data_IF_117659178620
#
_entry.id   IF_117659178620
#
_cell.length_a   1.000
_cell.length_b   1.000
_cell.length_c   1.000
_cell.angle_alpha   90.00
_cell.angle_beta   90.00
_cell.angle_gamma   90.00
#
_symmetry.space_group_name_H-M   'P 1'
#
loop_
_entity.id
_entity.type
_entity.pdbx_description
1 polymer ?
#
# COMPACT_ATOMS: atom_id res chain seq x y z
N UNK A 1 -12.78 -32.39 11.05
CA UNK A 1 -13.30 -32.10 9.90
C UNK A 1 -14.36 -31.49 9.48
N UNK A 2 -15.60 -31.60 10.06
CA UNK A 2 -16.50 -30.94 9.39
C UNK A 2 -16.90 -29.52 10.81
N UNK A 3 -16.10 -29.51 11.67
CA UNK A 3 -16.54 -28.00 12.16
C UNK A 3 -15.29 -27.32 11.73
N UNK A 4 -14.30 -27.47 11.13
CA UNK A 4 -13.38 -26.41 11.02
C UNK A 4 -13.75 -26.24 8.93
N UNK A 5 -14.43 -26.58 8.14
CA UNK A 5 -15.18 -26.41 7.15
C UNK A 5 -16.74 -25.39 7.53
N UNK A 6 -17.11 -26.07 8.43
CA UNK A 6 -18.45 -24.92 8.88
C UNK A 6 -18.08 -23.39 8.99
N UNK A 7 -16.54 -23.68 10.22
CA UNK A 7 -15.90 -22.51 10.32
C UNK A 7 -15.19 -21.74 9.25
N UNK A 8 -14.61 -22.29 8.53
CA UNK A 8 -13.73 -21.84 6.76
C UNK A 8 -15.23 -21.08 6.31
N UNK A 9 -16.50 -21.65 5.90
CA UNK A 9 -17.65 -21.13 5.47
C UNK A 9 -18.68 -19.98 5.77
N UNK A 10 -18.32 -20.11 6.72
CA UNK A 10 -19.53 -19.39 8.05
C UNK A 10 -18.44 -17.78 8.17
N UNK A 11 -17.12 -17.84 8.08
CA UNK A 11 -16.33 -16.67 7.84
C UNK A 11 -15.98 -16.44 6.66
N UNK A 12 -15.78 -17.03 5.75
CA UNK A 12 -16.12 -16.44 4.51
C UNK A 12 -16.74 -15.97 3.94
N UNK A 13 -18.38 -16.12 4.12
CA UNK A 13 -19.50 -15.35 3.44
C UNK A 13 -19.58 -14.21 3.73
N UNK A 14 -20.09 -13.84 5.62
CA UNK A 14 -20.03 -12.35 5.71
C UNK A 14 -18.78 -11.54 5.39
N UNK A 15 -17.24 -12.13 5.79
CA UNK A 15 -16.62 -11.08 5.00
C UNK A 15 -15.94 -11.00 3.91
N UNK A 16 -16.50 -12.05 3.21
CA UNK A 16 -15.60 -12.69 1.63
C UNK A 16 -15.86 -11.29 0.77
N UNK A 17 -16.87 -10.20 1.06
CA UNK A 17 -17.05 -8.81 0.06
C UNK A 17 -16.18 -7.94 0.53
N UNK A 18 -15.74 -7.97 1.80
CA UNK A 18 -15.03 -6.59 2.09
C UNK A 18 -13.95 -7.28 1.76
N UNK A 19 -13.05 -8.74 2.12
CA UNK A 19 -11.96 -9.38 1.82
C UNK A 19 -11.55 -9.03 0.08
N UNK A 20 -12.64 -9.47 -0.69
CA UNK A 20 -12.53 -9.20 -2.14
C UNK A 20 -12.33 -7.56 -2.55
N UNK A 21 -12.74 -6.48 -2.20
CA UNK A 21 -12.81 -5.17 -2.07
C UNK A 21 -11.63 -4.97 -1.94
N UNK A 22 -11.38 -5.23 -0.58
CA UNK A 22 -9.59 -4.45 -0.20
C UNK A 22 -8.39 -5.66 -1.47
N UNK A 23 -8.73 -6.58 -1.20
CA UNK A 23 -7.53 -7.64 -2.28
C UNK A 23 -7.96 -6.96 -3.88
N UNK A 24 -8.76 -6.87 -4.28
CA UNK A 24 -9.02 -6.05 -5.44
C UNK A 24 -8.70 -4.84 -5.51
N UNK A 25 -8.85 -4.02 -4.71
CA UNK A 25 -8.45 -2.77 -4.62
C UNK A 25 -6.68 -2.18 -4.40
N UNK A 26 -6.04 -3.40 -3.19
CA UNK A 26 -4.79 -3.20 -3.48
C UNK A 26 -4.40 -3.77 -4.48
N UNK A 27 -4.67 -4.87 -5.07
CA UNK A 27 -3.71 -5.32 -6.53
C UNK A 27 -3.98 -4.10 -7.17
N UNK A 28 -4.83 -3.04 -7.50
CA UNK A 28 -4.94 -1.98 -8.37
C UNK A 28 -3.93 -1.01 -8.15
N UNK A 29 -3.43 -1.11 -6.87
CA UNK A 29 -2.39 -0.23 -6.40
C UNK A 29 -1.19 -0.44 -6.93
N UNK A 30 -1.18 -2.11 -6.76
CA UNK A 30 0.38 -2.30 -7.17
C UNK A 30 0.52 -1.44 -8.70
N UNK A 31 0.24 -1.31 -9.65
CA UNK A 31 -0.24 -0.88 -10.69
C UNK A 31 0.01 0.67 -10.52
N UNK A 32 0.13 1.27 -10.26
CA UNK A 32 0.05 3.11 -9.75
C UNK A 32 1.32 3.58 -10.40
N UNK A 33 2.70 3.30 -10.11
CA UNK A 33 3.47 3.70 -10.35
C UNK A 33 3.31 3.71 -11.75
N UNK A 34 3.59 2.59 -12.55
CA UNK A 34 3.52 2.23 -14.12
C UNK A 34 2.49 2.77 -14.99
N UNK A 35 1.17 2.70 -14.74
CA UNK A 35 0.12 3.95 -15.30
C UNK A 35 0.09 5.04 -14.80
N UNK A 36 0.90 5.58 -13.73
CA UNK A 36 1.09 7.25 -13.17
C UNK A 36 1.86 7.67 -14.16
N UNK A 37 3.12 7.28 -14.87
CA UNK A 37 4.71 7.03 -15.54
C UNK A 37 4.19 6.87 -16.99
N UNK A 38 3.12 6.25 -17.31
CA UNK A 38 2.80 5.77 -18.79
C UNK A 38 1.70 7.47 -18.92
N UNK A 39 1.18 7.62 -17.88
CA UNK A 39 -0.39 8.84 -18.69
C UNK A 39 0.62 9.92 -18.43
N UNK A 40 1.62 10.46 -17.26
CA UNK A 40 1.88 11.92 -17.01
C UNK A 40 3.57 11.26 -17.79
N UNK A 41 3.92 10.84 -19.18
CA UNK A 41 5.48 10.48 -19.18
C UNK A 41 6.36 11.83 -19.45
N UNK A 42 5.13 12.87 -19.72
CA UNK A 42 6.43 14.22 -19.83
C UNK A 42 6.57 15.11 -18.76
N UNK A 43 5.71 14.28 -17.71
CA UNK A 43 6.20 15.08 -16.16
C UNK A 43 7.54 14.15 -15.76
N UNK A 44 7.65 13.17 -15.93
CA UNK A 44 8.52 12.13 -15.46
C UNK A 44 9.73 11.89 -16.74
N UNK A 45 9.66 12.12 -17.82
CA UNK A 45 10.71 12.40 -18.38
C UNK A 45 11.33 13.39 -19.13
N UNK A 46 12.63 13.85 -19.38
CA UNK A 46 13.61 14.86 -19.97
C UNK A 46 12.99 15.00 -21.36
N UNK A 47 12.76 15.87 -22.15
CA UNK A 47 12.76 15.52 -24.00
C UNK A 47 14.23 15.45 -24.38
N UNK A 48 15.11 16.37 -23.99
CA UNK A 48 16.69 15.87 -24.54
C UNK A 48 17.37 15.95 -23.20
N UNK A 49 18.49 14.85 -23.56
CA UNK A 49 19.71 14.14 -22.31
C UNK A 49 20.77 15.43 -22.57
N UNK A 50 20.86 16.78 -21.76
CA UNK A 50 22.18 17.39 -21.82
C UNK A 50 23.14 16.65 -21.50
N UNK A 51 24.32 16.85 -21.84
CA UNK A 51 25.88 16.43 -21.38
C UNK A 51 26.09 16.46 -20.07
N UNK A 52 25.64 17.27 -18.92
CA UNK A 52 26.06 17.48 -17.78
C UNK A 52 24.61 18.07 -16.98
N UNK A 53 24.56 17.49 -15.76
CA UNK A 53 22.89 17.72 -15.10
C UNK A 53 23.96 19.21 -13.86
N UNK A 54 22.88 19.64 -13.56
CA UNK A 54 22.85 20.89 -13.15
C UNK A 54 23.54 20.31 -11.34
N UNK A 55 24.23 21.13 -10.76
CA UNK A 55 24.70 21.04 -9.26
C UNK A 55 22.91 20.66 -8.77
N UNK A 56 23.14 19.86 -7.70
CA UNK A 56 21.84 19.89 -6.67
C UNK A 56 21.33 20.95 -5.90
N UNK A 57 22.29 21.78 -5.91
CA UNK A 57 22.20 23.03 -4.61
C UNK A 57 21.41 23.94 -5.89
N UNK A 58 22.02 24.36 -6.69
CA UNK A 58 21.15 25.32 -7.85
C UNK A 58 19.99 24.94 -8.26
N UNK A 59 19.66 23.36 -8.41
CA UNK A 59 18.28 22.96 -8.81
C UNK A 59 17.31 23.17 -7.68
N UNK A 60 18.10 23.30 -6.22
CA UNK A 60 16.80 23.71 -5.39
C UNK A 60 16.69 24.68 -5.16
N UNK A 61 17.27 25.49 -5.42
CA UNK A 61 17.41 27.41 -5.41
C UNK A 61 16.18 27.68 -6.71
N UNK A 62 16.48 27.09 -7.70
CA UNK A 62 15.62 27.18 -8.77
C UNK A 62 13.95 27.06 -8.11
N UNK A 63 14.22 25.87 -7.53
CA UNK A 63 12.79 25.37 -6.88
C UNK A 63 11.91 26.14 -6.19
N UNK A 64 13.05 26.41 -5.39
CA UNK A 64 12.63 27.30 -4.05
C UNK A 64 11.84 28.70 -5.13
N UNK A 65 12.31 29.19 -5.85
CA UNK A 65 11.62 30.51 -6.67
C UNK A 65 10.55 30.28 -7.22
N UNK A 66 9.89 29.30 -7.34
CA UNK A 66 8.64 28.79 -7.78
C UNK A 66 7.81 28.41 -6.96
N UNK A 67 8.16 28.45 -5.45
CA UNK A 67 7.44 27.44 -4.34
C UNK A 67 6.69 28.82 -3.56
N UNK A 68 5.20 28.49 -3.28
CA UNK A 68 4.95 29.23 -2.50
C UNK A 68 5.71 29.76 -0.60
N UNK A 69 4.69 30.80 -0.47
CA UNK A 69 5.78 31.01 0.98
C UNK A 69 5.72 30.23 1.66
N UNK A 70 6.52 29.96 2.50
CA UNK A 70 6.72 28.80 3.74
C UNK A 70 7.02 27.61 3.19
N UNK A 71 6.62 26.89 1.84
CA UNK A 71 7.25 25.37 1.03
C UNK A 71 8.50 25.64 1.48
N UNK A 72 9.33 24.69 1.75
CA UNK A 72 10.87 24.37 1.56
C UNK A 72 11.42 22.68 0.76
N UNK A 73 12.60 22.72 0.01
CA UNK A 73 13.11 21.87 -0.50
C UNK A 73 13.27 21.01 0.54
N UNK A 74 12.98 19.69 0.64
CA UNK A 74 13.23 18.95 1.70
C UNK A 74 14.32 17.79 1.31
N UNK A 75 14.51 17.63 -0.16
CA UNK A 75 15.24 16.73 -0.58
C UNK A 75 15.24 16.48 -2.22
N UNK A 76 16.26 16.13 -2.45
CA UNK A 76 15.95 15.57 -4.23
C UNK A 76 16.29 14.26 -4.15
N UNK A 77 15.55 13.40 -5.33
CA UNK A 77 15.82 12.15 -5.79
C UNK A 77 16.57 12.14 -7.21
N UNK A 78 17.32 11.77 -6.99
CA UNK A 78 18.44 11.32 -8.22
C UNK A 78 17.68 10.14 -9.27
N UNK A 79 17.50 9.88 -9.87
CA UNK A 79 17.08 8.63 -10.97
C UNK A 79 18.73 8.07 -11.50
N UNK A 80 19.14 6.86 -11.77
CA UNK A 80 20.15 5.78 -12.67
C UNK A 80 20.03 6.39 -13.90
N UNK A 81 18.49 6.77 -14.23
CA UNK A 81 18.16 6.97 -16.17
C UNK A 81 18.37 8.08 -16.37
N UNK A 82 19.54 9.01 -16.86
CA UNK A 82 19.45 10.54 -17.84
C UNK A 82 18.55 10.55 -18.06
N UNK A 83 17.06 9.63 -18.76
CA UNK A 83 15.98 10.68 -19.39
C UNK A 83 15.23 10.87 -18.35
N UNK A 84 15.01 10.55 -17.21
CA UNK A 84 13.91 10.35 -16.11
C UNK A 84 14.43 12.10 -14.97
N UNK A 85 13.44 12.62 -14.80
CA UNK A 85 13.38 14.46 -14.48
C UNK A 85 13.51 13.91 -13.10
N UNK A 86 14.22 14.72 -12.04
CA UNK A 86 14.53 14.95 -10.69
C UNK A 86 13.43 15.56 -10.21
N UNK A 87 13.13 14.49 -9.06
CA UNK A 87 12.10 14.43 -8.14
C UNK A 87 12.76 15.14 -6.67
N UNK A 88 11.98 16.70 -6.65
CA UNK A 88 12.06 17.23 -5.65
C UNK A 88 11.05 17.22 -4.76
N UNK A 89 11.33 16.95 -3.96
CA UNK A 89 10.64 16.70 -2.58
C UNK A 89 10.20 18.17 -1.72
N UNK A 90 9.25 18.45 -1.35
CA UNK A 90 8.69 19.27 -0.59
C UNK A 90 8.32 19.17 0.97
N UNK A 91 8.30 20.62 1.76
CA UNK A 91 7.73 20.22 3.28
C UNK A 91 6.54 20.05 3.32
N UNK A 92 5.68 21.27 2.28
CA UNK A 92 4.11 20.85 2.31
C UNK A 92 3.57 21.18 0.57
N UNK A 93 2.76 20.42 0.58
CA UNK A 93 1.69 19.51 1.64
C UNK A 93 2.36 18.46 1.76
N UNK A 94 1.90 17.55 2.96
CA UNK A 94 2.79 16.58 3.06
C UNK A 94 2.96 15.33 1.80
N UNK A 95 4.09 14.87 1.74
CA UNK A 95 4.46 14.12 0.34
C UNK A 95 4.42 15.06 -0.86
N UNK A 96 4.17 16.31 -0.63
CA UNK A 96 4.39 16.78 -2.15
C UNK A 96 5.54 16.64 -2.91
N UNK A 97 5.87 16.75 -4.03
CA UNK A 97 7.25 16.82 -5.04
C UNK A 97 6.86 17.23 -6.29
N UNK A 98 7.29 17.64 -6.98
CA UNK A 98 7.91 18.42 -8.07
C UNK A 98 8.55 17.44 -9.09
N UNK A 99 8.54 17.96 -10.31
CA UNK A 99 9.53 17.17 -11.30
C UNK A 99 10.33 18.44 -12.09
N UNK A 100 11.65 18.15 -12.08
CA UNK A 100 12.44 19.23 -12.55
C UNK A 100 13.44 18.07 -13.84
N UNK A 101 13.76 19.41 -14.68
CA UNK A 101 14.51 18.65 -16.00
C UNK A 101 15.87 19.05 -15.30
N UNK A 102 16.37 18.27 -15.26
CA UNK A 102 18.33 18.40 -14.24
C UNK A 102 19.45 18.93 -15.33
N UNK A 103 18.85 18.90 -16.85
CA UNK A 103 19.97 19.91 -17.65
C UNK A 103 19.37 20.97 -17.65
N UNK A 104 18.38 21.55 -17.78
CA UNK A 104 18.05 23.00 -17.71
C UNK A 104 17.05 23.78 -16.82
N UNK A 105 17.31 22.87 -15.53
CA UNK A 105 15.83 23.62 -14.58
C UNK A 105 14.62 23.87 -14.55
N UNK A 106 14.53 23.74 -15.68
CA UNK A 106 12.81 23.98 -16.07
C UNK A 106 11.91 22.39 -15.02
N UNK A 107 11.28 23.70 -14.03
CA UNK A 107 10.26 22.48 -13.44
C UNK A 107 8.88 22.09 -14.09
N UNK A 108 8.60 21.05 -13.99
CA UNK A 108 8.10 20.23 -15.60
C UNK A 108 6.45 20.38 -14.52
N UNK A 109 6.48 20.35 -13.64
CA UNK A 109 5.03 20.26 -13.13
C UNK A 109 5.43 19.31 -11.55
N UNK A 110 4.20 19.41 -10.94
CA UNK A 110 3.80 18.74 -9.22
C UNK A 110 3.41 17.56 -9.74
N UNK A 111 3.65 16.51 -8.98
CA UNK A 111 2.69 15.22 -8.84
C UNK A 111 1.30 15.14 -8.09
N UNK A 112 0.70 15.02 -8.85
CA UNK A 112 -0.66 14.71 -8.80
C UNK A 112 -1.78 13.14 -8.61
N UNK A 113 -1.69 12.83 -7.29
CA UNK A 113 -2.42 11.03 -7.91
C UNK A 113 -3.43 11.20 -8.52
N UNK A 114 -3.78 10.54 -9.55
CA UNK A 114 -4.60 9.92 -10.38
C UNK A 114 -6.17 9.52 -9.72
N UNK A 115 -7.33 10.64 -9.46
CA UNK A 115 -8.33 10.11 -8.83
C UNK A 115 -8.83 8.41 -8.68
N UNK A 116 -8.66 7.83 -9.57
CA UNK A 116 -8.66 6.37 -9.55
C UNK A 116 -8.02 5.90 -8.37
N UNK A 117 -6.44 5.84 -8.29
CA UNK A 117 -5.78 5.13 -7.67
C UNK A 117 -5.98 5.78 -5.95
N UNK A 118 -6.64 7.20 -5.50
CA UNK A 118 -7.26 8.17 -4.86
C UNK A 118 -7.90 7.23 -4.09
N UNK A 119 -9.22 6.70 -4.77
CA UNK A 119 -10.72 6.26 -5.15
C UNK A 119 -9.64 4.56 -4.05
N UNK A 120 -8.91 4.13 -5.22
CA UNK A 120 -8.54 2.69 -4.70
C UNK A 120 -7.88 2.78 -3.49
N UNK A 121 -6.76 4.22 -3.05
CA UNK A 121 -6.05 3.58 -2.04
C UNK A 121 -6.98 4.05 -0.70
N UNK A 122 -8.05 4.84 -0.92
CA UNK A 122 -9.61 4.97 0.13
C UNK A 122 -10.72 3.61 0.64
N UNK A 123 -10.87 2.81 -0.91
CA UNK A 123 -11.53 1.97 -0.57
C UNK A 123 -10.12 0.87 0.04
N UNK A 124 -9.30 0.48 -0.30
CA UNK A 124 -8.09 -0.38 0.22
C UNK A 124 -8.01 -0.33 1.71
N UNK A 125 -8.19 1.42 2.40
CA UNK A 125 -7.77 1.13 3.79
C UNK A 125 -8.60 1.40 4.76
N UNK A 126 -9.72 1.96 3.72
CA UNK A 126 -11.06 2.73 5.14
C UNK A 126 -12.23 2.34 3.94
N UNK A 127 -12.54 1.99 3.13
CA UNK A 127 -13.70 1.16 2.92
C UNK A 127 -14.60 2.67 2.24
N UNK A 128 -13.46 3.13 1.94
CA UNK A 128 -13.93 5.15 1.41
C UNK A 128 -14.75 5.59 3.07
N UNK A 129 -14.44 5.12 3.98
CA UNK A 129 -15.13 6.34 4.80
C UNK A 129 -14.27 7.50 4.81
N UNK A 130 -14.73 8.41 5.26
CA UNK A 130 -14.64 9.90 5.22
C UNK A 130 -13.39 9.97 6.67
N UNK A 131 -12.53 10.99 6.20
CA UNK A 131 -11.59 11.36 7.73
C UNK A 131 -12.45 11.66 8.60
N UNK A 132 -12.35 10.87 9.68
CA UNK A 132 -13.63 11.30 11.12
C UNK A 132 -13.22 13.02 11.40
N UNK A 133 -14.37 13.32 11.73
CA UNK A 133 -14.17 14.33 12.33
C UNK A 133 -14.08 14.36 14.09
N UNK A 134 -14.61 13.35 14.35
CA UNK A 134 -14.62 12.46 15.82
C UNK A 134 -13.65 11.23 16.69
N UNK A 135 -12.67 11.15 15.50
CA UNK A 135 -11.62 10.36 16.33
C UNK A 135 -11.56 8.59 15.38
N UNK A 136 -12.96 8.24 15.35
CA UNK A 136 -13.09 7.18 14.99
C UNK A 136 -12.96 6.47 13.45
N UNK A 137 -12.37 6.00 13.23
CA UNK A 137 -12.42 5.23 11.43
C UNK A 137 -12.89 4.34 11.41
N UNK A 138 -14.45 4.08 11.33
CA UNK A 138 -15.46 2.99 11.17
C UNK A 138 -14.82 1.89 10.14
N UNK A 139 -14.72 2.19 8.75
CA UNK A 139 -14.72 1.63 7.75
C UNK A 139 -12.50 1.09 7.93
N UNK A 140 -11.72 1.67 8.54
CA UNK A 140 -10.58 0.95 9.00
C UNK A 140 -10.72 0.20 9.89
N UNK A 141 -11.80 0.16 10.61
CA UNK A 141 -12.01 -0.85 11.85
C UNK A 141 -12.50 -2.25 11.14
N UNK A 142 -13.35 -1.88 10.37
CA UNK A 142 -14.33 -3.08 9.71
C UNK A 142 -12.92 -3.75 8.83
N UNK A 143 -11.95 -2.80 8.22
CA UNK A 143 -10.92 -3.89 7.26
C UNK A 143 -10.01 -4.71 8.20
N UNK A 144 -9.99 -3.81 9.33
CA UNK A 144 -8.99 -4.54 10.41
C UNK A 144 -9.12 -5.47 10.99
N UNK A 145 -11.02 -5.84 11.46
CA UNK A 145 -11.09 -6.98 11.51
C UNK A 145 -11.56 -8.20 10.54
N UNK A 146 -12.02 -7.88 9.07
CA UNK A 146 -11.96 -8.64 8.29
C UNK A 146 -10.35 -9.13 7.77
N UNK A 147 -9.44 -8.36 7.70
CA UNK A 147 -8.23 -8.82 7.89
C UNK A 147 -7.66 -9.96 8.90
N UNK A 148 -7.65 -9.45 10.32
CA UNK A 148 -7.65 -10.45 11.39
C UNK A 148 -8.69 -11.82 11.03
N UNK A 149 -10.04 -11.91 10.95
CA UNK A 149 -10.81 -12.82 10.33
C UNK A 149 -10.27 -13.61 8.82
N UNK A 150 -9.60 -12.98 7.90
CA UNK A 150 -9.10 -13.34 6.93
C UNK A 150 -7.97 -14.47 7.29
N UNK A 151 -6.99 -14.17 8.15
CA UNK A 151 -5.88 -14.79 8.74
C UNK A 151 -6.46 -16.14 9.08
N UNK A 152 -7.78 -16.38 10.32
CA UNK A 152 -8.43 -17.44 10.18
C UNK A 152 -8.94 -18.23 8.94
N UNK A 153 -9.61 -17.28 8.16
CA UNK A 153 -10.05 -18.21 6.97
C UNK A 153 -8.64 -18.49 5.78
N UNK A 154 -7.47 -18.68 6.27
CA UNK A 154 -6.05 -18.75 5.61
C UNK A 154 -6.02 -20.15 6.16
N UNK A 155 -6.12 -19.90 7.51
CA UNK A 155 -5.31 -21.24 8.57
C UNK A 155 -6.51 -22.26 8.31
N UNK A 156 -7.60 -22.06 8.15
CA UNK A 156 -8.76 -23.11 8.40
C UNK A 156 -8.83 -23.45 6.84
N UNK A 157 -8.65 -22.58 5.76
CA UNK A 157 -8.29 -23.23 4.32
C UNK A 157 -7.40 -24.17 4.52
N UNK A 158 -6.03 -23.55 4.63
CA UNK A 158 -5.14 -25.05 4.61
C UNK A 158 -5.55 -26.00 5.47
N UNK A 159 -6.33 -25.92 6.66
CA UNK A 159 -6.65 -27.71 7.30
C UNK A 159 -7.36 -27.93 6.48
N UNK A 160 -8.57 -27.49 5.58
CA UNK A 160 -9.58 -28.13 4.93
C UNK A 160 -8.68 -28.63 3.67
N UNK A 161 -7.68 -27.67 3.17
CA UNK A 161 -6.73 -28.24 2.21
C UNK A 161 -5.64 -29.65 2.38
N UNK A 162 -5.25 -29.76 3.47
CA UNK A 162 -4.79 -31.10 4.10
C UNK A 162 -4.63 -32.13 2.96
N UNK A 163 -3.86 -33.06 1.72
CA UNK A 163 -4.66 -34.19 1.75
C UNK A 163 -3.84 -35.27 1.97
N UNK A 164 -5.29 -35.95 1.79
CA UNK A 164 -4.76 -37.37 2.96
C UNK A 164 -3.85 -38.90 2.09
N UNK A 165 -4.13 -38.57 0.59
CA UNK A 165 -3.32 -39.28 -0.35
C UNK A 165 -2.47 -38.75 -1.63
N UNK A 166 -1.41 -39.00 -1.97
CA UNK A 166 -0.73 -38.40 -3.25
C UNK A 166 -1.83 -37.73 -4.71
N UNK A 167 -2.29 -38.92 -4.87
CA UNK A 167 -3.64 -38.84 -5.95
C UNK A 167 -4.17 -37.89 -5.78
N UNK A 168 -4.74 -37.56 -3.97
CA UNK A 168 -5.71 -36.07 -3.80
C UNK A 168 -4.81 -35.01 -3.60
N UNK A 169 -3.87 -34.58 -3.32
CA UNK A 169 -2.54 -34.17 -3.28
C UNK A 169 -2.68 -33.49 -4.55
N UNK A 170 -2.12 -34.24 -6.11
CA UNK A 170 -2.27 -33.71 -7.39
C UNK A 170 -3.33 -33.13 -7.70
N UNK A 171 -4.53 -33.62 -7.17
CA UNK A 171 -6.13 -33.30 -7.93
C UNK A 171 -5.76 -32.12 -7.36
N UNK A 172 -5.69 -31.49 -5.91
CA UNK A 172 -5.92 -30.46 -5.31
C UNK A 172 -4.86 -28.91 -5.66
N UNK A 173 -3.90 -29.51 -6.58
CA UNK A 173 -2.59 -28.51 -7.00
C UNK A 173 -3.02 -28.60 -8.47
N UNK A 174 -4.01 -28.98 -9.43
CA UNK A 174 -4.28 -28.68 -10.89
C UNK A 174 -5.65 -27.65 -11.14
N UNK A 175 -5.71 -27.00 -11.08
CA UNK A 175 -6.97 -26.28 -12.12
C UNK A 175 -7.52 -27.16 -13.85
N UNK A 176 -8.44 -28.01 -13.86
CA UNK A 176 -9.30 -28.81 -14.87
C UNK A 176 -9.90 -27.67 -15.34
N UNK A 177 -9.28 -27.39 -16.65
CA UNK A 177 -10.45 -26.10 -17.75
C UNK A 177 -11.28 -27.19 -18.25
N UNK A 178 -11.05 -28.53 -18.71
CA UNK A 178 -12.37 -29.15 -19.87
C UNK A 178 -13.53 -29.72 -18.70
N UNK A 179 -13.81 -29.40 -17.38
CA UNK A 179 -14.74 -30.49 -16.52
C UNK A 179 -16.07 -29.42 -16.26
N UNK A 180 -16.02 -28.35 -17.03
CA UNK A 180 -17.00 -27.08 -16.75
C UNK A 180 -16.71 -25.80 -15.76
N UNK A 181 -17.49 -25.10 -15.73
CA UNK A 181 -17.14 -23.58 -15.14
C UNK A 181 -17.36 -23.77 -13.60
N UNK A 182 -18.12 -24.58 -13.20
CA UNK A 182 -18.27 -24.71 -11.66
C UNK A 182 -17.00 -25.44 -11.33
N UNK A 183 -16.36 -26.67 -11.96
CA UNK A 183 -15.45 -26.93 -11.80
C UNK A 183 -14.07 -26.21 -11.99
N UNK A 184 -13.95 -25.70 -12.72
CA UNK A 184 -13.10 -24.31 -12.91
C UNK A 184 -12.90 -23.53 -11.78
N UNK A 185 -13.91 -23.12 -10.91
CA UNK A 185 -14.08 -22.18 -9.92
C UNK A 185 -13.47 -22.70 -8.55
N UNK A 186 -14.00 -24.12 -8.71
CA UNK A 186 -13.39 -24.92 -7.10
C UNK A 186 -12.26 -25.29 -7.53
N UNK A 187 -11.56 -25.92 -8.47
CA UNK A 187 -10.38 -25.86 -8.82
C UNK A 187 -9.38 -24.95 -8.80
N UNK A 188 -9.99 -23.89 -9.44
CA UNK A 188 -9.13 -22.50 -8.78
C UNK A 188 -8.98 -21.51 -7.43
N UNK A 189 -10.02 -22.03 -6.87
CA UNK A 189 -10.07 -21.60 -5.16
C UNK A 189 -9.48 -22.31 -4.46
N UNK A 190 -9.49 -24.17 -5.15
CA UNK A 190 -8.74 -24.51 -4.12
C UNK A 190 -6.98 -24.90 -4.10
N UNK A 191 -6.91 -25.09 -5.59
CA UNK A 191 -5.48 -24.60 -5.72
C UNK A 191 -4.47 -23.38 -5.79
N UNK A 192 -5.52 -22.54 -6.18
CA UNK A 192 -4.83 -21.16 -6.65
C UNK A 192 -4.92 -20.75 -4.49
N UNK A 193 -5.95 -21.03 -4.02
CA UNK A 193 -5.93 -20.41 -2.21
C UNK A 193 -4.37 -20.98 -2.03
N UNK A 194 -4.08 -22.28 -2.62
CA UNK A 194 -3.03 -22.95 -1.57
C UNK A 194 -1.65 -22.59 -2.29
N UNK A 195 -1.45 -22.32 -3.55
CA UNK A 195 -0.12 -21.22 -4.05
C UNK A 195 0.00 -19.71 -3.73
N UNK A 196 -1.51 -18.94 -3.35
CA UNK A 196 -1.21 -17.60 -3.15
C UNK A 196 -1.05 -17.85 -1.64
N UNK A 197 -1.67 -18.69 -0.67
CA UNK A 197 -1.46 -18.96 0.86
C UNK A 197 -0.40 -17.71 1.41
N UNK A 198 1.07 -18.13 1.06
CA UNK A 198 1.95 -17.60 1.92
C UNK A 198 2.28 -16.31 1.51
N UNK A 199 1.94 -15.74 0.19
CA UNK A 199 1.80 -14.58 0.15
C UNK A 199 0.42 -13.48 0.50
N UNK A 200 -0.54 -14.22 0.49
CA UNK A 200 -1.44 -13.52 1.52
C UNK A 200 -1.68 -13.47 2.43
N UNK A 201 -0.88 -14.40 2.93
CA UNK A 201 -1.01 -14.47 5.35
C UNK A 201 0.08 -13.65 5.17
N UNK A 202 1.27 -13.24 4.65
CA UNK A 202 2.33 -12.32 4.94
C UNK A 202 1.47 -10.70 4.52
N UNK A 203 0.69 -10.72 3.47
CA UNK A 203 0.12 -9.54 3.71
C UNK A 203 -0.71 -8.94 4.30
N UNK A 204 -1.61 -10.24 4.65
CA UNK A 204 -2.68 -10.42 5.56
C UNK A 204 -1.78 -9.69 7.38
N UNK A 205 -0.90 -10.51 7.29
CA UNK A 205 -0.31 -9.97 8.80
C UNK A 205 0.60 -8.64 9.10
N UNK A 206 1.58 -8.33 7.76
CA UNK A 206 1.82 -6.92 7.81
C UNK A 206 0.75 -6.02 7.61
N UNK A 207 -0.50 -6.30 7.28
CA UNK A 207 -1.70 -5.44 6.86
C UNK A 207 -2.23 -4.71 8.27
N UNK A 208 -2.45 -5.99 9.06
CA UNK A 208 -2.32 -5.66 10.62
C UNK A 208 -2.15 -4.50 11.24
N UNK A 209 -1.30 -4.24 11.20
CA UNK A 209 0.20 -3.57 11.48
C UNK A 209 -0.54 -1.49 11.65
N UNK A 210 -1.32 -1.54 10.35
CA UNK A 210 -1.62 -0.71 9.89
C UNK A 210 -3.31 -0.25 10.60
N UNK A 211 -3.73 -1.28 11.16
CA UNK A 211 -5.45 -1.24 11.83
C UNK A 211 -5.13 -1.18 12.82
N UNK A 212 -4.21 -1.89 13.82
CA UNK A 212 -4.25 -2.07 15.18
C UNK A 212 -2.62 -1.75 15.79
N UNK A 213 -2.94 -0.69 17.00
CA UNK A 213 -1.89 -0.29 17.03
C UNK A 213 -1.03 -1.16 18.46
N UNK A 214 -2.26 -2.12 18.80
CA UNK A 214 -1.34 -3.38 19.86
C UNK A 214 -0.48 -4.30 18.91
N UNK A 215 -1.29 -4.80 17.75
CA UNK A 215 -0.54 -5.82 17.05
C UNK A 215 0.48 -5.21 16.28
N UNK A 216 0.84 -4.01 16.06
CA UNK A 216 2.08 -3.15 15.14
C UNK A 216 2.73 -3.38 16.24
N UNK A 217 2.68 -3.54 17.76
CA UNK A 217 3.52 -3.30 18.94
C UNK A 217 4.30 -4.78 19.10
N UNK A 218 2.86 -5.79 18.96
CA UNK A 218 3.88 -7.12 19.37
C UNK A 218 4.36 -7.58 18.04
N UNK A 219 4.04 -7.51 16.93
CA UNK A 219 4.16 -7.91 15.59
C UNK A 219 5.83 -6.99 15.46
N UNK A 220 6.52 -5.85 15.78
CA UNK A 220 7.25 -5.35 15.92
C UNK A 220 8.85 -6.12 16.71
N UNK A 221 7.96 -6.20 17.95
CA UNK A 221 8.37 -6.94 19.15
C UNK A 221 9.00 -8.19 18.77
N UNK A 222 7.94 -9.38 18.59
CA UNK A 222 8.70 -10.35 17.69
C UNK A 222 10.18 -10.26 16.71
N UNK A 223 9.90 -9.61 16.03
CA UNK A 223 11.40 -9.23 14.88
C UNK A 223 12.57 -8.14 15.55
N UNK A 224 12.38 -8.20 16.63
CA UNK A 224 13.53 -7.89 17.68
C UNK A 224 13.54 -5.98 17.38
N UNK A 225 12.56 -5.21 17.25
CA UNK A 225 12.48 -4.12 16.80
C UNK A 225 11.76 -3.36 18.00
N UNK A 226 12.79 -2.58 18.48
CA UNK A 226 11.98 -1.94 19.08
C UNK A 226 11.35 -0.22 19.01
N UNK A 227 10.46 -0.10 19.07
CA UNK A 227 9.80 0.99 18.62
C UNK A 227 9.71 2.23 19.45
N UNK A 228 10.99 2.92 19.10
CA UNK A 228 10.98 4.23 19.97
C UNK A 228 9.25 4.90 20.05
N UNK A 229 8.71 5.07 21.07
CA UNK A 229 7.52 6.20 21.53
C UNK A 229 7.69 7.20 20.50
N UNK A 230 6.87 7.97 20.48
CA UNK A 230 7.36 9.04 19.43
C UNK A 230 7.96 10.02 20.72
N UNK A 231 8.91 10.92 20.70
CA UNK A 231 9.31 11.87 22.02
C UNK A 231 8.65 12.96 21.75
N UNK A 232 7.76 13.18 22.91
CA UNK A 232 6.81 13.92 23.14
C UNK A 232 7.69 15.16 22.79
N UNK A 233 7.37 15.76 22.26
CA UNK A 233 7.97 17.24 21.67
C UNK A 233 7.63 18.27 22.83
N UNK A 234 8.40 18.32 23.84
CA UNK A 234 7.74 18.89 25.37
C UNK A 234 7.53 20.30 24.59
N UNK A 235 6.15 20.33 25.25
CA UNK A 235 5.76 22.06 24.47
C UNK A 235 6.31 22.96 25.71
N UNK A 236 7.14 23.47 25.84
CA UNK A 236 8.38 23.87 27.11
C UNK A 236 8.85 25.53 26.82
N UNK A 237 8.06 25.45 25.45
CA UNK A 237 8.40 27.21 25.22
C UNK A 237 7.40 28.26 25.16
N UNK A 238 6.41 28.05 25.97
CA UNK A 238 5.50 29.33 26.40
C UNK A 238 5.27 29.56 27.69
N UNK A 239 5.94 29.57 28.85
CA UNK A 239 5.97 29.96 29.96
C UNK A 239 6.72 30.68 31.14
N UNK A 240 7.80 31.73 29.88
CA UNK A 240 8.80 32.61 30.43
C UNK A 240 8.49 34.03 29.79
N UNK A 241 7.50 34.47 30.04
CA UNK A 241 7.07 35.69 29.48
C UNK A 241 5.89 36.25 30.29
N UNK A 242 6.09 36.48 31.36
CA UNK A 242 4.90 37.42 32.20
C UNK A 242 4.85 37.21 33.69
N UNK A 243 6.50 38.03 33.64
CA UNK A 243 6.18 38.71 35.04
C UNK A 243 7.00 40.19 34.78
#
# INVERSE_FOLDING_TARGET
MNLVKKLHLWLSVPFGLVIFITCFSGAMLVFEKEITAAIYRELYTVEQVGEKALPLEQLAEIVSLTLDEGVEVTGITVFDSAEKAYQVKLSKPKHASVYVNQYTGEVKGSYKRLPFFATMFRLHRWLMDPTPNAGVFVGKTIVGISTLVFVVILITGLVVWLPRSKKMLRNRLTVKLNKGWRRFWYDLHVAGGFYALVVLLAMALTGLTWSFPWYRTAFYNVFGVDMQKPVAQNDKHNKREGK
#
